data_IF_930390808453
#
_entry.id   IF_930390808453
#
_cell.length_a   1.000
_cell.length_b   1.000
_cell.length_c   1.000
_cell.angle_alpha   90.00
_cell.angle_beta   90.00
_cell.angle_gamma   90.00
#
_symmetry.space_group_name_H-M   'P 1'
#
loop_
_entity.id
_entity.type
_entity.pdbx_description
1 polymer ?
#
# COMPACT_ATOMS: atom_id res chain seq x y z
N UNK A 1 7.93 -28.86 -33.69
CA UNK A 1 8.24 -27.25 -33.93
C UNK A 1 6.93 -26.85 -32.89
N UNK A 2 5.82 -26.77 -33.20
CA UNK A 2 5.07 -26.62 -32.58
C UNK A 2 4.77 -26.16 -31.10
N UNK A 3 5.22 -27.88 -30.55
CA UNK A 3 4.80 -27.42 -29.09
C UNK A 3 6.37 -26.70 -28.16
N UNK A 4 7.64 -26.72 -28.98
CA UNK A 4 8.73 -25.76 -28.55
C UNK A 4 7.94 -24.05 -28.74
N UNK A 5 7.40 -23.41 -29.86
CA UNK A 5 7.09 -22.47 -29.85
C UNK A 5 5.78 -21.95 -29.06
N UNK A 6 5.07 -22.94 -28.45
CA UNK A 6 4.05 -22.62 -27.32
C UNK A 6 4.48 -22.69 -26.35
N UNK A 7 5.98 -23.55 -25.48
CA UNK A 7 6.08 -23.03 -24.82
C UNK A 7 6.82 -21.90 -24.26
N UNK A 8 8.18 -21.58 -25.34
CA UNK A 8 8.43 -20.28 -25.32
C UNK A 8 7.46 -19.10 -25.35
N UNK A 9 6.38 -19.29 -25.63
CA UNK A 9 5.06 -17.61 -25.45
C UNK A 9 4.73 -17.65 -24.35
N UNK A 10 4.62 -19.15 -23.08
CA UNK A 10 4.22 -19.35 -21.81
C UNK A 10 6.11 -18.82 -20.91
N UNK A 11 6.74 -18.92 -21.31
CA UNK A 11 7.69 -18.67 -20.49
C UNK A 11 7.65 -17.24 -19.80
N UNK A 12 7.73 -16.40 -20.21
CA UNK A 12 7.22 -15.31 -20.10
C UNK A 12 6.52 -14.82 -18.95
N UNK A 13 4.81 -15.15 -18.81
CA UNK A 13 4.15 -15.29 -17.44
C UNK A 13 4.62 -16.19 -16.60
N UNK A 14 5.16 -17.44 -16.91
CA UNK A 14 5.82 -18.28 -15.66
C UNK A 14 6.42 -17.49 -14.73
N UNK A 15 7.49 -17.09 -15.33
CA UNK A 15 8.24 -16.16 -14.61
C UNK A 15 8.33 -14.71 -13.83
N UNK A 16 6.66 -14.20 -14.68
CA UNK A 16 6.49 -12.86 -14.06
C UNK A 16 5.52 -13.86 -12.41
N UNK A 17 4.81 -14.67 -13.20
CA UNK A 17 3.90 -14.98 -11.62
C UNK A 17 5.12 -15.72 -10.89
N UNK A 18 6.08 -16.46 -11.27
CA UNK A 18 7.15 -17.08 -10.21
C UNK A 18 7.64 -15.53 -9.80
N UNK A 19 8.24 -14.79 -10.20
CA UNK A 19 8.62 -13.97 -9.00
C UNK A 19 8.07 -13.03 -8.53
N UNK A 20 6.21 -12.45 -8.97
CA UNK A 20 5.25 -12.14 -8.17
C UNK A 20 5.31 -12.93 -6.80
N UNK A 21 5.20 -14.42 -7.03
CA UNK A 21 4.49 -15.21 -6.24
C UNK A 21 6.24 -15.36 -4.84
N UNK A 22 7.17 -15.12 -5.65
CA UNK A 22 8.47 -15.05 -4.53
C UNK A 22 8.03 -13.63 -3.75
N UNK A 23 8.04 -12.40 -4.76
CA UNK A 23 7.97 -11.19 -3.47
C UNK A 23 6.60 -11.16 -2.71
N UNK A 24 5.74 -11.94 -2.98
CA UNK A 24 4.52 -11.70 -2.18
C UNK A 24 5.18 -12.40 -0.89
N UNK A 25 5.67 -13.64 -1.09
CA UNK A 25 6.48 -14.85 -0.24
C UNK A 25 7.62 -13.70 0.97
N UNK A 26 8.26 -13.41 0.14
CA UNK A 26 9.70 -12.37 1.02
C UNK A 26 9.33 -11.34 1.39
N UNK A 27 8.44 -10.19 1.18
CA UNK A 27 7.83 -9.50 1.24
C UNK A 27 7.05 -9.60 2.67
N UNK A 28 7.34 -10.34 3.33
CA UNK A 28 6.96 -10.65 4.70
C UNK A 28 5.80 -9.40 5.31
N UNK A 29 5.45 -10.22 6.46
CA UNK A 29 4.38 -9.60 6.93
C UNK A 29 4.29 -8.21 7.48
N UNK A 30 5.95 -7.85 7.69
CA UNK A 30 5.95 -6.58 8.28
C UNK A 30 7.19 -5.94 7.47
N UNK A 31 7.24 -4.77 7.00
CA UNK A 31 8.19 -4.09 5.69
C UNK A 31 9.41 -3.63 6.56
N UNK A 32 10.25 -4.36 6.25
CA UNK A 32 11.54 -4.56 7.21
C UNK A 32 12.53 -3.00 5.95
N UNK A 33 13.34 -2.31 7.24
CA UNK A 33 14.06 -1.41 6.41
C UNK A 33 15.40 -1.93 5.43
N UNK A 34 15.30 -3.28 5.21
CA UNK A 34 15.87 -3.86 4.32
C UNK A 34 15.64 -3.83 2.63
N UNK A 35 13.99 -3.77 3.16
CA UNK A 35 13.39 -4.15 1.71
C UNK A 35 13.09 -2.42 1.52
N UNK A 36 13.31 -1.73 2.03
CA UNK A 36 13.34 -0.12 1.40
C UNK A 36 14.45 -0.08 0.81
N UNK A 37 15.62 -0.34 1.46
CA UNK A 37 17.09 -0.50 1.03
C UNK A 37 17.25 -1.01 -0.73
N UNK A 38 16.77 -2.60 -0.98
CA UNK A 38 16.67 -3.46 -1.81
C UNK A 38 16.07 -2.28 -2.89
N UNK A 39 14.63 -2.04 -2.54
CA UNK A 39 13.76 -1.02 -3.37
C UNK A 39 14.12 0.18 -4.10
N UNK A 40 14.88 0.67 -2.98
CA UNK A 40 15.86 1.98 -3.42
C UNK A 40 17.56 1.85 -4.45
N UNK A 41 17.48 0.47 -4.05
CA UNK A 41 18.79 0.00 -5.28
C UNK A 41 18.65 -0.34 -6.61
N UNK A 42 16.78 -1.03 -7.11
CA UNK A 42 16.50 -1.08 -7.97
C UNK A 42 16.02 -0.05 -8.95
N UNK A 43 14.97 0.92 -7.93
CA UNK A 43 15.45 2.89 -8.51
C UNK A 43 16.64 3.17 -9.17
N UNK A 44 18.07 2.91 -7.86
CA UNK A 44 18.97 3.79 -8.40
C UNK A 44 19.59 2.81 -9.17
N UNK A 45 19.95 1.70 -10.02
CA UNK A 45 19.95 1.05 -10.67
C UNK A 45 19.17 1.22 -12.11
N UNK A 46 17.62 1.24 -11.96
CA UNK A 46 17.07 2.25 -13.48
C UNK A 46 17.62 3.13 -13.60
N UNK A 47 17.91 4.24 -12.46
CA UNK A 47 18.00 5.46 -12.58
C UNK A 47 19.52 5.23 -13.31
N UNK A 48 20.29 4.86 -13.36
CA UNK A 48 21.97 4.45 -13.82
C UNK A 48 21.52 4.01 -15.23
N UNK A 49 20.77 2.98 -15.64
CA UNK A 49 20.42 2.62 -17.12
C UNK A 49 20.22 3.55 -17.86
N UNK A 50 18.83 4.92 -16.72
CA UNK A 50 18.19 5.42 -18.06
C UNK A 50 19.43 6.54 -18.68
N UNK A 51 19.77 7.24 -17.44
CA UNK A 51 20.89 7.98 -17.85
C UNK A 51 22.37 7.32 -18.92
N UNK A 52 22.68 6.33 -18.73
CA UNK A 52 23.65 5.82 -19.84
C UNK A 52 22.58 5.60 -21.48
N UNK A 53 21.66 5.08 -21.01
CA UNK A 53 21.09 4.70 -22.66
C UNK A 53 20.99 6.33 -23.08
N UNK A 54 20.48 7.25 -22.67
CA UNK A 54 20.55 8.60 -22.92
C UNK A 54 22.12 9.27 -23.39
N UNK A 55 22.85 8.85 -22.91
CA UNK A 55 23.72 9.35 -23.60
C UNK A 55 24.09 8.90 -25.17
N UNK A 56 24.25 10.32 -25.54
CA UNK A 56 25.16 10.49 -27.08
C UNK A 56 26.23 9.23 -27.26
N UNK A 57 26.14 8.67 -27.83
CA UNK A 57 27.43 7.59 -28.39
C UNK A 57 28.82 9.01 -29.10
N UNK A 58 30.11 8.75 -27.94
CA UNK A 58 30.87 9.92 -28.47
C UNK A 58 31.16 9.08 -29.98
N UNK A 59 31.52 9.94 -30.95
CA UNK A 59 32.13 9.33 -32.10
C UNK A 59 33.91 9.62 -31.57
N UNK A 60 34.29 8.20 -32.03
CA UNK A 60 35.79 8.40 -31.92
C UNK A 60 36.43 8.87 -30.74
N UNK A 61 36.95 8.60 -29.83
CA UNK A 61 38.22 9.11 -28.66
C UNK A 61 38.21 9.34 -27.52
N UNK A 62 36.85 9.46 -26.72
CA UNK A 62 36.54 9.19 -25.51
C UNK A 62 35.55 8.49 -24.77
N UNK A 63 36.44 6.87 -24.93
CA UNK A 63 35.72 5.94 -24.20
C UNK A 63 35.57 5.54 -22.61
N UNK A 64 35.03 5.66 -21.73
CA UNK A 64 35.26 5.46 -20.86
C UNK A 64 35.04 3.91 -21.15
N UNK A 65 36.00 2.94 -19.96
CA UNK A 65 36.26 1.40 -20.38
C UNK A 65 34.70 0.55 -20.26
N UNK A 66 33.90 1.17 -19.24
CA UNK A 66 32.69 0.61 -18.70
C UNK A 66 31.62 1.00 -20.12
N UNK A 67 31.46 1.95 -20.85
CA UNK A 67 30.48 1.98 -21.67
C UNK A 67 30.71 1.21 -23.32
N UNK A 68 32.39 1.22 -23.44
CA UNK A 68 32.57 0.08 -24.40
C UNK A 68 32.52 -0.85 -24.24
N UNK A 69 32.62 -1.88 -22.72
CA UNK A 69 32.59 -3.05 -22.49
C UNK A 69 31.48 -3.49 -22.58
N UNK A 70 29.81 -2.73 -22.00
CA UNK A 70 28.82 -2.82 -22.66
C UNK A 70 27.77 -2.93 -24.09
N UNK A 71 28.90 -2.05 -24.49
CA UNK A 71 28.65 -2.15 -26.31
C UNK A 71 28.99 -3.20 -26.94
N UNK A 72 30.30 -3.84 -26.32
CA UNK A 72 31.00 -4.77 -27.27
C UNK A 72 30.35 -6.70 -26.88
N UNK A 73 29.58 -6.33 -25.66
CA UNK A 73 28.96 -7.89 -25.52
C UNK A 73 27.85 -8.21 -25.27
N UNK A 74 26.84 -6.97 -25.69
CA UNK A 74 25.66 -6.81 -25.03
C UNK A 74 24.46 -6.41 -26.22
N UNK A 75 23.76 -6.96 -26.73
CA UNK A 75 22.42 -6.80 -27.87
C UNK A 75 21.94 -5.12 -27.33
N UNK A 76 21.78 -4.44 -28.23
CA UNK A 76 21.11 -3.28 -27.48
C UNK A 76 19.75 -3.47 -27.32
N UNK A 77 18.93 -4.49 -27.09
CA UNK A 77 18.00 -4.66 -26.81
C UNK A 77 17.96 -4.57 -25.46
N UNK A 78 19.35 -5.29 -24.46
CA UNK A 78 19.84 -5.37 -22.88
C UNK A 78 19.44 -4.33 -22.20
N UNK A 79 19.79 -2.81 -22.32
CA UNK A 79 19.21 -1.89 -21.43
C UNK A 79 17.90 -2.03 -21.07
N UNK A 80 16.68 -1.85 -22.31
CA UNK A 80 15.26 -1.87 -21.92
C UNK A 80 14.69 -2.92 -21.14
N UNK A 81 14.96 -4.25 -21.41
CA UNK A 81 15.13 -5.60 -20.71
C UNK A 81 15.05 -5.20 -19.38
N UNK A 82 16.51 -4.90 -19.10
CA UNK A 82 17.00 -4.79 -17.47
C UNK A 82 15.99 -3.52 -16.64
N UNK A 83 15.47 -2.30 -17.50
CA UNK A 83 14.99 -1.83 -17.19
C UNK A 83 12.98 -2.11 -16.84
N UNK A 84 12.93 -2.59 -17.80
CA UNK A 84 11.59 -3.44 -17.72
C UNK A 84 11.69 -4.40 -16.48
N UNK A 85 12.72 -5.45 -16.31
CA UNK A 85 13.20 -6.03 -15.20
C UNK A 85 12.79 -5.38 -13.57
N UNK A 86 13.86 -3.97 -13.59
CA UNK A 86 13.67 -3.12 -12.67
C UNK A 86 12.65 -2.45 -12.19
N UNK A 87 11.63 -2.37 -13.41
CA UNK A 87 9.93 -1.69 -13.15
C UNK A 87 9.44 -2.90 -12.62
N UNK A 88 9.11 -4.09 -13.13
CA UNK A 88 8.49 -4.61 -13.50
C UNK A 88 8.68 -5.71 -11.68
N UNK A 89 9.65 -5.42 -10.79
CA UNK A 89 10.43 -5.72 -9.63
C UNK A 89 9.58 -4.30 -8.59
N UNK A 90 9.70 -3.24 -9.00
CA UNK A 90 9.28 -2.00 -8.16
C UNK A 90 7.84 -2.30 -8.16
N UNK A 91 7.28 -2.07 -9.01
CA UNK A 91 5.44 -2.38 -9.25
C UNK A 91 5.09 -3.31 -8.68
N UNK A 92 5.69 -4.42 -8.31
CA UNK A 92 5.77 -5.89 -7.58
C UNK A 92 5.59 -5.25 -6.02
N UNK A 93 6.51 -5.14 -5.65
CA UNK A 93 7.20 -4.42 -4.31
C UNK A 93 5.76 -3.66 -4.13
N UNK A 94 5.68 -2.45 -4.89
CA UNK A 94 4.84 -1.09 -4.90
C UNK A 94 3.28 -1.95 -4.03
N UNK A 95 2.70 -2.59 -5.28
CA UNK A 95 1.79 -3.27 -5.32
C UNK A 95 1.04 -3.68 -4.05
N UNK A 96 2.17 -4.83 -3.48
CA UNK A 96 2.46 -5.55 -2.02
C UNK A 96 2.06 -4.63 -1.08
N UNK A 97 2.70 -3.53 -0.81
CA UNK A 97 2.54 -2.62 -0.13
C UNK A 97 1.81 -1.53 -0.04
N UNK A 98 1.28 -1.17 -1.17
CA UNK A 98 -0.05 -0.55 -1.64
C UNK A 98 -1.28 -1.40 -0.77
N UNK A 99 -1.25 -2.61 -1.41
CA UNK A 99 -2.10 -3.12 -1.01
C UNK A 99 -2.46 -3.81 0.08
N UNK A 100 -1.38 -4.05 0.64
CA UNK A 100 -1.55 -4.51 2.52
C UNK A 100 -2.06 -3.21 3.31
N UNK A 101 -1.91 -1.94 2.95
CA UNK A 101 -2.29 -0.80 3.93
C UNK A 101 -3.33 -0.67 3.06
N UNK A 102 -4.37 -1.11 1.78
CA UNK A 102 -5.57 -1.02 1.36
C UNK A 102 -6.39 -1.54 2.41
N UNK A 103 -7.31 -0.87 3.11
CA UNK A 103 -8.71 -1.59 3.90
C UNK A 103 -9.93 -1.25 3.54
N UNK A 104 -9.84 -0.22 2.64
CA UNK A 104 -11.37 0.42 2.35
C UNK A 104 -11.64 0.27 0.30
N UNK A 105 -12.79 0.33 -0.25
CA UNK A 105 -12.69 -0.02 -1.54
C UNK A 105 -12.32 1.00 -2.39
N UNK A 106 -12.08 2.56 -1.62
CA UNK A 106 -11.57 3.55 -2.49
C UNK A 106 -10.02 3.08 -3.07
N UNK A 107 -9.33 3.07 -1.64
CA UNK A 107 -7.81 2.41 -1.90
C UNK A 107 -7.44 0.70 -2.26
N UNK A 108 -8.64 0.45 -1.96
CA UNK A 108 -8.57 -0.57 -3.68
C UNK A 108 -8.47 -0.81 -5.36
N UNK A 109 -8.84 0.86 -5.77
CA UNK A 109 -8.72 1.09 -6.70
C UNK A 109 -7.25 1.51 -7.20
N UNK A 110 -6.48 2.15 -5.90
CA UNK A 110 -5.11 2.49 -6.21
C UNK A 110 -4.02 1.36 -6.86
N UNK A 111 -4.38 0.22 -5.47
CA UNK A 111 -3.83 -1.11 -5.37
C UNK A 111 -4.09 -1.88 -7.23
N UNK A 112 -5.34 -1.77 -7.56
CA UNK A 112 -5.79 -2.70 -9.16
C UNK A 112 -4.77 -1.63 -10.05
N UNK A 113 -4.92 -0.32 -10.22
CA UNK A 113 -3.98 0.51 -10.72
C UNK A 113 -2.55 -0.07 -10.87
N UNK A 114 -1.80 -0.26 -9.52
CA UNK A 114 -0.99 -0.98 -9.92
C UNK A 114 -0.53 -2.13 -10.40
N UNK A 115 -1.66 -3.00 -10.02
CA UNK A 115 -1.81 -4.32 -10.92
C UNK A 115 -1.90 -4.47 -12.08
N UNK A 116 -3.03 -3.49 -12.27
CA UNK A 116 -2.61 -3.20 -13.90
C UNK A 116 -1.52 -3.10 -14.72
N UNK A 117 -0.64 -2.07 -14.21
CA UNK A 117 0.54 -1.39 -14.31
C UNK A 117 1.81 -2.64 -14.38
N UNK A 118 1.36 -3.13 -13.09
CA UNK A 118 2.10 -4.37 -13.29
C UNK A 118 2.45 -5.50 -14.31
N UNK A 119 1.15 -5.75 -14.61
CA UNK A 119 0.87 -6.93 -15.90
C UNK A 119 1.21 -6.22 -17.37
N UNK A 120 0.94 -5.34 -17.40
CA UNK A 120 1.14 -4.09 -18.73
C UNK A 120 2.90 -4.28 -18.88
N UNK A 121 2.84 -4.14 -17.68
CA UNK A 121 4.79 -3.78 -18.07
C UNK A 121 5.24 -4.97 -18.52
N UNK A 122 4.92 -6.06 -18.52
CA UNK A 122 5.22 -7.44 -19.44
C UNK A 122 5.15 -7.11 -20.80
N UNK A 123 4.06 -5.96 -21.56
CA UNK A 123 4.00 -6.02 -22.97
C UNK A 123 4.55 -4.50 -23.44
N UNK A 124 5.14 -3.85 -22.39
CA UNK A 124 6.08 -2.78 -22.70
C UNK A 124 6.88 -2.46 -23.25
N UNK A 125 7.78 -3.80 -23.38
CA UNK A 125 9.46 -3.30 -23.94
C UNK A 125 9.79 -2.36 -24.91
N UNK A 126 8.91 -2.68 -25.83
CA UNK A 126 9.00 -2.02 -27.02
C UNK A 126 9.19 -0.51 -26.84
N UNK A 127 8.12 0.00 -26.00
CA UNK A 127 7.78 1.19 -25.57
C UNK A 127 8.68 2.04 -24.82
N UNK A 128 9.55 1.36 -24.01
CA UNK A 128 10.49 2.15 -23.36
C UNK A 128 11.64 2.71 -23.95
N UNK A 129 11.90 2.43 -25.66
CA UNK A 129 12.65 3.11 -26.78
C UNK A 129 12.16 4.53 -26.46
N UNK A 130 10.62 4.91 -26.26
CA UNK A 130 10.63 5.90 -26.53
C UNK A 130 10.76 7.38 -25.54
N UNK A 131 11.19 6.34 -24.24
CA UNK A 131 11.82 7.45 -23.14
C UNK A 131 10.74 8.06 -22.53
N UNK A 132 9.64 8.45 -23.41
CA UNK A 132 8.24 9.19 -21.95
C UNK A 132 7.73 8.23 -21.33
N UNK A 133 7.73 6.90 -21.85
CA UNK A 133 7.09 5.74 -20.38
C UNK A 133 8.41 6.00 -19.71
N UNK A 134 9.29 5.64 -20.41
CA UNK A 134 10.37 4.98 -19.12
C UNK A 134 10.40 5.99 -17.90
N UNK A 135 10.61 7.63 -18.41
CA UNK A 135 10.53 8.83 -17.41
C UNK A 135 9.31 8.77 -16.61
N UNK A 136 7.51 8.51 -16.97
CA UNK A 136 6.82 8.27 -16.46
C UNK A 136 6.46 7.06 -15.56
N UNK A 137 7.27 5.81 -15.95
CA UNK A 137 7.41 4.63 -15.03
C UNK A 137 8.32 4.90 -13.82
N UNK A 138 9.50 5.65 -13.97
CA UNK A 138 10.62 5.92 -12.98
C UNK A 138 10.25 6.89 -12.16
N UNK A 139 9.42 8.09 -12.55
CA UNK A 139 9.18 9.54 -11.84
C UNK A 139 7.98 7.94 -10.80
N UNK A 140 6.88 7.70 -11.55
CA UNK A 140 5.75 6.90 -10.62
C UNK A 140 6.44 5.64 -9.51
N UNK A 141 7.31 5.17 -9.88
CA UNK A 141 8.04 4.54 -8.92
C UNK A 141 8.83 5.18 -7.81
N UNK A 142 9.50 6.33 -8.44
CA UNK A 142 10.20 6.96 -7.36
C UNK A 142 9.25 8.06 -5.85
N UNK A 143 8.34 8.05 -7.08
CA UNK A 143 6.76 9.02 -5.86
C UNK A 143 6.62 7.86 -4.94
N UNK A 144 5.49 6.74 -5.35
CA UNK A 144 5.35 6.21 -4.55
C UNK A 144 6.03 5.23 -3.52
N UNK A 145 7.52 4.96 -4.06
CA UNK A 145 8.37 4.68 -3.06
C UNK A 145 9.08 5.65 -1.56
N UNK A 146 9.04 7.02 -2.37
CA UNK A 146 9.29 8.06 -1.06
C UNK A 146 8.17 8.43 -0.15
N UNK A 147 6.88 8.07 -0.73
CA UNK A 147 5.89 8.32 -0.13
C UNK A 147 5.82 6.73 0.96
N UNK A 148 6.39 5.84 0.90
CA UNK A 148 6.15 4.83 1.99
C UNK A 148 7.74 4.81 2.46
N UNK A 149 8.53 5.16 2.13
CA UNK A 149 10.01 4.99 2.52
C UNK A 149 9.66 6.91 3.66
N UNK A 150 9.82 7.79 2.78
CA UNK A 150 9.92 8.93 4.45
C UNK A 150 8.97 8.78 5.28
N UNK A 151 7.57 8.64 5.48
CA UNK A 151 7.20 8.75 6.58
C UNK A 151 8.04 7.03 7.94
N UNK A 152 8.29 6.47 6.52
CA UNK A 152 9.01 5.13 8.13
C UNK A 152 10.33 5.53 8.49
N UNK A 153 11.22 6.27 7.74
CA UNK A 153 12.11 6.62 7.91
C UNK A 153 12.49 8.07 9.49
N UNK A 154 11.32 8.70 8.95
CA UNK A 154 10.95 10.03 10.02
C UNK A 154 10.09 9.53 11.01
N UNK A 155 9.48 8.07 11.30
CA UNK A 155 8.20 7.72 12.24
C UNK A 155 7.31 8.57 12.71
N UNK A 156 7.18 9.19 11.14
CA UNK A 156 5.81 10.03 11.06
C UNK A 156 4.94 10.11 9.91
N UNK A 157 3.32 10.08 10.00
CA UNK A 157 2.46 9.86 9.36
C UNK A 157 1.68 11.34 8.71
N UNK A 158 2.13 12.05 9.36
CA UNK A 158 1.38 13.09 8.96
C UNK A 158 1.42 13.37 7.17
N UNK A 159 0.22 14.07 6.56
CA UNK A 159 0.22 14.58 5.37
C UNK A 159 0.66 15.33 4.77
N UNK A 160 1.38 16.16 5.12
CA UNK A 160 2.46 17.36 4.50
C UNK A 160 3.90 16.34 3.74
N UNK A 161 4.09 14.88 5.00
CA UNK A 161 5.14 14.02 3.89
C UNK A 161 5.12 13.07 2.95
N UNK A 162 3.40 13.09 2.67
CA UNK A 162 3.06 12.74 1.74
C UNK A 162 3.36 13.69 0.32
N UNK A 163 2.90 14.76 0.54
CA UNK A 163 3.09 15.55 -0.49
C UNK A 163 4.44 15.83 -1.11
N UNK A 164 5.72 15.77 0.22
CA UNK A 164 7.13 16.41 -0.31
C UNK A 164 7.21 14.90 -0.66
N UNK A 165 7.11 13.78 -0.19
CA UNK A 165 7.41 12.49 -1.09
C UNK A 165 7.45 12.87 -2.42
N UNK A 166 6.20 13.35 -2.82
CA UNK A 166 5.66 12.83 -4.14
C UNK A 166 6.53 14.16 -5.10
N UNK A 167 6.37 15.42 -4.33
CA UNK A 167 7.41 16.45 -5.14
C UNK A 167 8.84 16.22 -5.16
N UNK A 168 9.80 14.96 -3.91
CA UNK A 168 10.81 14.71 -4.45
C UNK A 168 10.86 13.98 -5.66
N UNK A 169 10.27 12.85 -5.29
CA UNK A 169 9.95 11.64 -6.09
C UNK A 169 10.10 12.66 -7.97
N UNK A 170 9.22 13.42 -7.86
CA UNK A 170 9.01 13.71 -9.49
C UNK A 170 10.45 14.67 -9.64
N UNK A 171 11.10 15.53 -8.38
CA UNK A 171 12.01 16.43 -8.61
C UNK A 171 13.08 15.43 -9.01
N UNK A 172 13.59 13.91 -8.39
CA UNK A 172 14.26 13.20 -8.86
C UNK A 172 14.59 13.04 -10.69
N UNK A 173 12.95 12.68 -10.69
CA UNK A 173 12.90 12.31 -12.17
C UNK A 173 13.08 13.46 -13.01
N UNK A 174 12.58 14.23 -12.67
CA UNK A 174 12.97 15.64 -13.61
C UNK A 174 14.12 16.30 -13.48
N UNK A 175 15.60 16.08 -12.57
CA UNK A 175 16.28 16.49 -12.35
C UNK A 175 17.30 15.50 -13.21
N UNK A 176 17.07 13.97 -13.35
CA UNK A 176 17.76 12.96 -14.41
C UNK A 176 17.32 13.01 -15.29
N UNK A 177 16.17 13.66 -15.85
CA UNK A 177 15.90 13.89 -17.36
C UNK A 177 16.90 15.26 -17.60
N UNK A 178 16.93 16.19 -17.00
CA UNK A 178 17.69 17.42 -17.33
C UNK A 178 19.41 16.88 -17.71
N UNK A 179 19.63 16.36 -16.55
CA UNK A 179 21.11 15.42 -16.49
C UNK A 179 21.18 15.03 -17.82
N UNK A 180 20.59 14.05 -18.12
CA UNK A 180 20.61 13.03 -19.14
C UNK A 180 20.46 13.73 -21.12
N UNK A 181 21.64 13.68 -21.34
CA UNK A 181 22.22 14.02 -22.68
C UNK A 181 20.94 13.91 -24.10
N UNK A 182 20.55 14.97 -24.59
CA UNK A 182 19.53 14.95 -25.48
C UNK A 182 18.09 14.90 -25.34
N UNK A 183 17.96 15.11 -24.13
CA UNK A 183 16.71 15.11 -22.83
C UNK A 183 15.38 14.42 -24.26
N UNK A 184 15.73 13.32 -24.48
CA UNK A 184 14.85 12.02 -25.26
C UNK A 184 13.42 11.56 -24.75
N UNK A 185 12.13 11.74 -25.14
CA UNK A 185 11.51 11.51 -25.16
C UNK A 185 10.20 13.12 -24.08
N UNK A 186 9.74 12.92 -23.41
CA UNK A 186 8.67 13.74 -22.75
C UNK A 186 8.99 13.68 -21.06
N UNK A 187 9.37 14.77 -20.42
CA UNK A 187 9.07 14.73 -18.93
C UNK A 187 7.55 14.96 -17.99
N UNK A 188 6.70 15.84 -19.88
CA UNK A 188 5.05 16.49 -18.84
C UNK A 188 4.44 15.42 -18.01
N UNK A 189 4.34 13.95 -18.55
CA UNK A 189 3.52 12.91 -18.07
C UNK A 189 4.07 12.65 -16.36
N UNK A 190 5.21 13.23 -16.41
CA UNK A 190 5.53 12.82 -14.27
C UNK A 190 4.97 13.79 -13.96
N UNK A 191 5.38 14.87 -14.58
CA UNK A 191 3.86 15.96 -13.49
C UNK A 191 2.34 15.69 -13.65
N UNK A 192 2.02 15.37 -14.33
CA UNK A 192 0.33 14.96 -14.76
C UNK A 192 0.37 14.19 -13.60
N UNK A 193 1.46 12.77 -13.33
CA UNK A 193 0.91 11.36 -12.29
C UNK A 193 1.53 11.92 -11.42
N UNK A 194 2.46 13.04 -10.73
CA UNK A 194 2.21 13.99 -9.55
C UNK A 194 1.12 14.71 -8.87
N UNK A 195 0.24 15.39 -10.12
CA UNK A 195 -1.10 15.90 -9.65
C UNK A 195 -2.14 14.94 -9.20
N UNK A 196 -2.32 13.76 -10.29
CA UNK A 196 -3.13 12.45 -9.25
C UNK A 196 -3.02 11.91 -8.30
N UNK A 197 -1.62 11.70 -8.56
CA UNK A 197 -1.54 11.08 -6.75
C UNK A 197 -1.76 12.09 -5.72
N UNK A 198 -1.27 13.22 -5.89
CA UNK A 198 -1.99 14.28 -4.93
C UNK A 198 -3.54 14.65 -4.66
N UNK A 199 -3.84 14.58 -5.86
CA UNK A 199 -5.38 14.36 -5.96
C UNK A 199 -6.09 13.48 -5.40
N UNK A 200 -5.26 12.42 -5.73
CA UNK A 200 -6.02 10.61 -5.13
C UNK A 200 -6.02 10.57 -3.53
N UNK A 201 -4.73 11.14 -3.10
CA UNK A 201 -4.74 11.29 -1.91
C UNK A 201 -5.40 11.94 -0.95
N UNK A 202 -5.29 13.51 -1.81
CA UNK A 202 -6.69 14.11 -0.89
C UNK A 202 -7.86 13.91 -0.46
N UNK A 203 -8.12 13.05 -1.76
CA UNK A 203 -9.79 12.56 -1.98
C UNK A 203 -9.88 10.64 -1.13
N UNK A 204 -8.68 10.57 -0.39
CA UNK A 204 -8.80 9.11 0.37
C UNK A 204 -8.99 8.15 -0.50
N UNK A 205 -8.16 7.89 -1.68
CA UNK A 205 -8.10 7.03 -2.82
C UNK A 205 -6.53 6.50 -2.13
N UNK A 206 -5.56 7.08 -1.51
CA UNK A 206 -4.74 6.37 -1.04
C UNK A 206 -4.64 6.27 0.05
N UNK A 207 -3.81 5.03 0.50
CA UNK A 207 -4.46 4.61 1.99
C UNK A 207 -2.61 5.43 3.08
N UNK A 208 -2.77 5.62 4.17
CA UNK A 208 -1.95 6.25 4.74
C UNK A 208 -0.65 5.32 4.92
N UNK A 209 0.43 5.15 4.16
CA UNK A 209 1.38 4.28 4.15
C UNK A 209 2.25 4.98 5.23
N UNK A 210 2.94 4.14 5.93
CA UNK A 210 2.80 2.61 5.83
C UNK A 210 2.28 2.02 6.86
N UNK A 211 0.81 2.26 7.49
CA UNK A 211 0.43 1.88 8.57
C UNK A 211 -0.71 1.05 7.32
N UNK A 212 -0.30 -0.63 8.63
CA UNK A 212 -1.28 -1.96 8.08
C UNK A 212 -2.17 -2.24 8.94
N UNK A 213 -3.36 -2.50 8.36
CA UNK A 213 -4.58 -3.05 9.44
C UNK A 213 -3.99 -4.43 9.31
N UNK A 214 -3.65 -4.91 11.05
CA UNK A 214 -3.88 -6.08 11.15
C UNK A 214 -5.25 -6.84 11.81
N UNK A 215 -5.81 -6.70 12.61
CA UNK A 215 -7.07 -7.15 12.54
C UNK A 215 -8.19 -5.55 13.49
N UNK A 216 -9.40 -5.74 13.13
CA UNK A 216 -10.29 -4.84 13.86
C UNK A 216 -11.45 -5.85 13.92
N UNK A 217 -11.94 -5.34 15.37
CA UNK A 217 -13.03 -6.40 16.09
C UNK A 217 -14.11 -5.43 16.84
N UNK A 218 -15.39 -6.00 16.48
CA UNK A 218 -16.43 -5.55 17.72
C UNK A 218 -16.87 -6.28 18.89
N UNK A 219 -16.56 -6.09 20.04
CA UNK A 219 -16.65 -7.03 21.35
C UNK A 219 -17.58 -6.29 21.94
N UNK A 220 -18.34 -7.25 23.03
CA UNK A 220 -19.38 -6.78 24.12
C UNK A 220 -18.04 -6.91 25.24
N UNK A 221 -17.28 -7.58 25.21
CA UNK A 221 -16.47 -7.24 26.50
C UNK A 221 -15.20 -7.55 26.26
N UNK A 222 -13.85 -6.77 26.77
CA UNK A 222 -12.62 -6.44 26.32
C UNK A 222 -11.81 -5.85 27.92
N UNK A 223 -11.15 -7.45 28.04
CA UNK A 223 -9.70 -7.54 29.43
C UNK A 223 -8.70 -7.99 28.54
N UNK A 224 -8.12 -7.21 29.27
CA UNK A 224 -6.07 -7.53 29.09
C UNK A 224 -5.37 -7.97 29.89
N UNK A 225 -5.03 -9.59 29.54
CA UNK A 225 -4.39 -10.39 30.42
C UNK A 225 -2.81 -10.65 29.88
N UNK A 226 -1.94 -10.94 30.78
CA UNK A 226 -0.59 -11.55 30.09
C UNK A 226 -0.40 -10.73 28.17
N UNK A 227 -0.39 -9.91 28.45
CA UNK A 227 -0.07 -8.37 27.17
C UNK A 227 -0.88 -9.08 26.01
N UNK A 228 -2.08 -9.61 26.28
CA UNK A 228 -3.28 -10.03 24.90
C UNK A 228 -4.17 -9.35 25.39
N UNK A 229 -5.17 -9.71 24.49
CA UNK A 229 -6.30 -8.78 24.77
C UNK A 229 -7.53 -9.91 24.34
N UNK A 230 -8.60 -10.57 25.24
CA UNK A 230 -9.23 -11.10 24.99
C UNK A 230 -11.02 -10.32 25.08
N UNK A 231 -11.16 -11.04 23.38
CA UNK A 231 -12.42 -10.35 23.12
C UNK A 231 -13.36 -10.99 23.07
N UNK A 232 -14.76 -10.81 23.84
CA UNK A 232 -15.94 -11.60 23.95
C UNK A 232 -16.46 -11.16 23.06
N UNK A 233 -16.90 -11.82 21.69
CA UNK A 233 -17.85 -11.24 20.49
C UNK A 233 -18.76 -12.19 20.69
N UNK A 234 -19.97 -11.73 19.13
CA UNK A 234 -21.30 -12.55 18.96
C UNK A 234 -20.53 -14.05 17.76
N UNK A 235 -20.83 -15.32 18.20
CA UNK A 235 -20.39 -16.11 17.58
C UNK A 235 -20.74 -16.06 16.11
N UNK A 236 -20.74 -16.52 14.82
CA UNK A 236 -21.06 -17.09 14.01
C UNK A 236 -21.97 -17.84 13.62
N UNK A 237 -23.42 -17.82 13.30
CA UNK A 237 -24.08 -19.01 12.58
C UNK A 237 -22.99 -20.17 12.38
N UNK A 238 -23.62 -21.56 12.41
CA UNK A 238 -22.48 -22.29 12.01
C UNK A 238 -22.68 -22.45 10.65
N UNK A 239 -23.43 -22.27 9.42
CA UNK A 239 -23.28 -22.30 8.13
C UNK A 239 -22.09 -21.30 7.69
N UNK A 240 -21.98 -20.19 8.75
CA UNK A 240 -20.71 -19.32 8.11
C UNK A 240 -19.42 -19.69 8.85
N UNK A 241 -19.06 -20.99 8.35
CA UNK A 241 -17.80 -21.37 8.48
C UNK A 241 -16.35 -20.81 8.05
N UNK A 242 -16.56 -19.74 7.10
CA UNK A 242 -15.11 -18.90 6.89
C UNK A 242 -15.05 -17.83 8.12
N UNK A 243 -15.40 -17.42 8.47
CA UNK A 243 -15.40 -16.31 10.19
C UNK A 243 -16.03 -17.34 11.29
N UNK A 244 -15.44 -16.67 11.90
CA UNK A 244 -15.62 -17.11 13.83
C UNK A 244 -16.71 -15.99 14.02
N UNK A 245 -16.99 -14.90 13.98
CA UNK A 245 -17.72 -13.69 14.87
C UNK A 245 -18.61 -13.19 13.84
N UNK A 246 -19.72 -12.79 14.00
CA UNK A 246 -20.80 -12.15 13.31
C UNK A 246 -20.63 -10.59 13.32
N UNK A 247 -21.04 -9.77 12.61
CA UNK A 247 -21.14 -8.78 12.67
C UNK A 247 -22.62 -8.28 12.74
N UNK A 248 -23.65 -9.01 12.74
CA UNK A 248 -24.74 -8.64 13.20
C UNK A 248 -24.68 -8.76 14.56
N UNK A 249 -24.56 -7.71 15.84
CA UNK A 249 -24.87 -7.65 17.80
C UNK A 249 -26.05 -7.55 17.92
N UNK A 250 -26.68 -8.71 18.37
CA UNK A 250 -27.62 -9.18 19.33
C UNK A 250 -27.76 -8.59 20.70
N UNK A 251 -27.88 -7.66 21.47
CA UNK A 251 -27.85 -7.07 22.49
C UNK A 251 -28.61 -6.27 23.38
N UNK A 252 -28.69 -6.80 24.57
CA UNK A 252 -29.83 -5.80 25.48
C UNK A 252 -29.80 -4.02 25.14
N UNK A 253 -30.37 -3.23 24.87
CA UNK A 253 -30.24 -2.09 25.29
C UNK A 253 -29.33 -1.12 25.73
N UNK A 254 -28.33 -0.09 25.98
CA UNK A 254 -27.62 0.13 26.79
C UNK A 254 -26.10 -0.69 26.99
N UNK A 255 -25.78 -2.01 26.67
CA UNK A 255 -24.84 -2.56 26.58
C UNK A 255 -23.73 -1.71 26.13
N UNK A 256 -22.67 -1.98 26.67
CA UNK A 256 -21.16 -1.29 26.16
C UNK A 256 -20.78 -2.12 25.08
N UNK A 257 -20.51 -1.61 23.90
CA UNK A 257 -19.57 -2.34 22.99
C UNK A 257 -18.27 -1.68 22.93
N UNK A 258 -17.11 -2.54 22.25
CA UNK A 258 -15.99 -1.79 22.46
C UNK A 258 -15.47 -1.92 20.62
N UNK A 259 -14.72 -1.46 20.53
CA UNK A 259 -13.50 -1.47 19.03
C UNK A 259 -12.74 -1.49 19.41
N UNK A 260 -12.25 -3.05 19.31
CA UNK A 260 -10.53 -2.81 19.00
C UNK A 260 -9.91 -2.91 17.78
N UNK A 261 -8.59 -2.44 17.76
CA UNK A 261 -7.90 -2.24 16.45
C UNK A 261 -6.18 -2.65 16.75
N UNK A 262 -5.82 -3.61 16.14
CA UNK A 262 -4.19 -3.81 15.95
C UNK A 262 -4.20 -3.26 14.21
N UNK A 263 -2.85 -2.21 14.07
CA UNK A 263 -2.29 -1.57 13.49
C UNK A 263 -0.87 -1.79 13.45
N UNK A 264 -0.47 -2.11 12.38
CA UNK A 264 1.16 -2.38 11.46
C UNK A 264 1.53 -1.05 11.87
N UNK A 265 2.47 -0.64 12.87
CA UNK A 265 3.35 0.72 12.35
C UNK A 265 4.73 0.47 12.54
N UNK A 266 5.45 1.00 11.50
CA UNK A 266 6.67 1.14 11.43
C UNK A 266 7.49 1.62 13.00
N UNK A 267 9.03 0.67 13.37
CA UNK A 267 9.48 1.03 14.61
C UNK A 267 9.85 2.62 14.71
N UNK A 268 9.58 3.28 16.12
CA UNK A 268 10.02 4.36 16.12
C UNK A 268 8.14 5.51 15.80
N UNK A 269 7.34 4.80 15.11
CA UNK A 269 6.70 5.77 14.62
C UNK A 269 5.10 6.15 15.84
N UNK A 270 5.20 7.21 15.74
CA UNK A 270 4.27 7.88 16.82
C UNK A 270 3.15 8.25 16.32
N UNK A 271 1.86 8.22 16.43
CA UNK A 271 0.73 8.44 16.00
C UNK A 271 -0.56 8.53 16.92
N UNK A 272 -1.16 9.66 16.54
CA UNK A 272 -2.28 9.30 17.02
C UNK A 272 -3.59 9.02 15.75
N UNK A 273 -4.75 7.92 16.39
CA UNK A 273 -5.36 6.93 15.54
C UNK A 273 -6.68 7.61 16.49
N UNK A 274 -7.53 7.39 15.80
CA UNK A 274 -9.10 7.71 16.20
C UNK A 274 -9.59 6.26 15.66
N UNK A 275 -10.88 5.72 16.60
CA UNK A 275 -11.98 5.42 15.95
C UNK A 275 -12.71 6.61 15.81
N UNK A 276 -13.89 6.49 14.75
CA UNK A 276 -15.07 7.73 14.28
C UNK A 276 -16.18 6.39 14.22
N UNK A 277 -16.86 6.70 14.82
CA UNK A 277 -17.86 5.58 15.27
C UNK A 277 -19.02 6.62 14.51
N UNK A 278 -20.29 5.92 13.71
CA UNK A 278 -21.14 6.22 12.31
C UNK A 278 -21.87 5.51 12.59
N UNK A 279 -23.15 5.89 12.82
CA UNK A 279 -25.17 5.26 12.98
C UNK A 279 -25.45 5.67 11.10
N UNK A 280 -25.95 4.88 10.78
CA UNK A 280 -27.16 5.13 9.38
C UNK A 280 -28.18 5.84 9.56
N UNK A 281 -28.06 6.76 9.01
CA UNK A 281 -29.71 7.33 9.21
C UNK A 281 -30.16 7.22 7.86
N UNK A 282 -31.45 6.89 7.64
CA UNK A 282 -32.13 6.71 6.26
C UNK A 282 -32.09 8.32 5.18
N UNK A 283 -32.45 9.24 6.10
CA UNK A 283 -32.37 10.26 5.46
C UNK A 283 -30.83 11.24 4.91
N UNK A 284 -30.11 10.97 6.42
CA UNK A 284 -28.40 11.73 6.41
C UNK A 284 -27.46 10.93 5.60
N UNK A 285 -27.81 9.62 5.62
CA UNK A 285 -26.62 8.39 5.08
C UNK A 285 -25.73 8.39 6.84
N UNK A 286 -24.77 8.22 6.65
CA UNK A 286 -23.43 7.95 7.82
C UNK A 286 -23.82 9.37 8.74
N UNK A 287 -23.65 9.32 9.56
CA UNK A 287 -23.95 10.26 10.57
C UNK A 287 -23.01 10.11 11.80
N UNK A 288 -21.75 10.95 12.08
CA UNK A 288 -21.03 10.63 13.20
C UNK A 288 -21.23 11.08 14.74
N UNK A 289 -21.37 9.87 14.64
CA UNK A 289 -21.84 10.22 16.60
C UNK A 289 -21.00 10.30 17.51
N UNK A 290 -19.15 9.93 17.29
CA UNK A 290 -18.45 9.95 18.05
C UNK A 290 -16.77 9.93 17.05
N UNK A 291 -15.78 10.91 17.88
CA UNK A 291 -14.51 10.44 17.40
C UNK A 291 -13.40 10.52 18.28
N UNK A 292 -13.18 9.40 18.62
CA UNK A 292 -12.57 8.98 19.83
C UNK A 292 -10.95 8.67 19.71
N UNK A 293 -9.94 9.36 20.13
CA UNK A 293 -8.53 9.29 19.71
C UNK A 293 -7.92 8.17 20.64
N UNK A 294 -6.68 7.68 20.11
CA UNK A 294 -5.64 6.60 20.99
C UNK A 294 -4.58 7.10 20.72
N UNK A 295 -3.50 6.76 21.51
CA UNK A 295 -2.47 6.87 20.97
C UNK A 295 -1.40 5.45 20.35
N UNK A 296 -0.98 5.69 19.05
CA UNK A 296 0.27 4.99 19.24
C UNK A 296 1.62 5.18 19.54
N UNK A 297 2.51 4.42 20.29
CA UNK A 297 3.70 4.33 20.50
C UNK A 297 4.66 3.28 20.88
N UNK A 298 5.31 3.11 19.96
CA UNK A 298 6.25 2.15 19.76
C UNK A 298 6.38 1.17 18.55
N UNK A 299 7.65 0.14 18.15
CA UNK A 299 7.81 -0.53 17.34
C UNK A 299 7.05 -2.16 18.01
N UNK A 300 5.67 -2.64 17.82
CA UNK A 300 5.93 -4.48 18.08
C UNK A 300 5.46 -5.05 16.63
N UNK A 301 6.16 -5.92 16.71
CA UNK A 301 6.13 -7.10 15.48
C UNK A 301 4.43 -7.19 15.49
N UNK A 302 3.45 -7.38 16.61
CA UNK A 302 2.12 -7.82 16.34
C UNK A 302 1.69 -6.62 15.76
N UNK A 303 2.02 -5.36 15.66
CA UNK A 303 1.08 -4.38 15.31
C UNK A 303 0.90 -3.75 16.91
N UNK A 304 0.47 -2.13 16.86
CA UNK A 304 -0.31 -1.29 17.71
C UNK A 304 -1.73 -1.85 18.20
N UNK A 305 -1.97 -2.39 19.21
CA UNK A 305 -3.58 -2.25 19.80
C UNK A 305 -4.23 -1.61 20.35
N UNK A 306 -5.12 -0.83 20.43
CA UNK A 306 -6.27 0.17 20.68
C UNK A 306 -7.58 -0.30 20.92
N UNK A 307 -8.34 0.32 21.66
CA UNK A 307 -9.47 0.14 21.95
C UNK A 307 -10.59 1.38 22.18
N UNK A 308 -11.53 1.48 22.21
CA UNK A 308 -12.45 2.71 22.35
C UNK A 308 -13.81 1.81 22.57
N UNK A 309 -14.86 2.41 23.36
CA UNK A 309 -16.55 1.86 23.48
C UNK A 309 -17.17 3.05 23.35
N UNK A 310 -18.13 2.25 23.47
CA UNK A 310 -19.23 3.61 23.13
C UNK A 310 -20.53 2.40 23.82
N UNK A 311 -21.52 3.17 25.01
CA UNK A 311 -22.70 2.68 25.28
C UNK A 311 -23.72 3.11 24.79
N UNK A 312 -25.16 2.41 24.52
CA UNK A 312 -26.10 2.63 23.92
C UNK A 312 -26.46 2.99 22.89
N UNK A 313 -25.67 2.14 22.43
CA UNK A 313 -25.39 2.26 20.61
C UNK A 313 -27.55 1.57 20.27
N UNK A 314 -27.55 2.50 18.98
CA UNK A 314 -29.21 2.72 18.55
C UNK A 314 -29.15 1.44 17.47
N UNK A 315 -30.65 0.77 17.20
CA UNK A 315 -30.54 -0.16 16.56
C UNK A 315 -30.42 0.34 15.08
N UNK A 316 -30.03 -0.81 13.92
CA UNK A 316 -29.83 -0.57 12.69
C UNK A 316 -27.99 -0.37 12.65
N UNK A 317 -27.87 -0.08 11.48
CA UNK A 317 -26.17 -0.55 10.69
C UNK A 317 -25.15 0.50 10.96
N UNK A 318 -24.32 0.41 11.88
CA UNK A 318 -23.26 1.24 12.40
C UNK A 318 -21.73 0.95 11.25
N UNK A 319 -20.98 1.58 11.63
CA UNK A 319 -19.53 1.12 11.13
C UNK A 319 -18.56 2.36 11.79
N UNK A 320 -17.11 1.72 12.52
CA UNK A 320 -16.41 2.38 13.23
C UNK A 320 -15.40 2.30 11.87
N UNK A 321 -14.73 3.62 11.60
CA UNK A 321 -13.25 3.45 10.60
C UNK A 321 -12.34 4.27 11.89
N UNK A 322 -11.19 3.12 11.68
CA UNK A 322 -9.79 3.77 11.62
C UNK A 322 -9.02 5.01 11.32
N UNK A 323 -8.93 5.63 11.77
CA UNK A 323 -8.42 7.24 11.03
C UNK A 323 -7.01 7.76 11.39
N UNK A 324 -6.47 8.21 10.87
CA UNK A 324 -5.25 9.31 11.23
C UNK A 324 -5.54 10.54 11.65
N UNK A 325 -4.50 11.27 12.38
CA UNK A 325 -5.11 12.51 12.44
C UNK A 325 -6.16 13.57 11.93
N UNK A 326 -5.20 13.05 10.52
CA UNK A 326 -5.50 14.25 9.46
C UNK A 326 -6.83 13.57 8.62
N UNK A 327 -7.75 12.61 9.55
CA UNK A 327 -9.05 11.97 8.99
C UNK A 327 -8.70 10.83 7.94
N UNK A 328 -7.57 10.67 7.21
CA UNK A 328 -7.25 9.38 6.63
C UNK A 328 -7.13 8.12 6.95
N UNK A 329 -8.12 7.37 6.28
CA UNK A 329 -8.71 6.15 6.35
C UNK A 329 -8.09 4.65 6.66
N UNK A 330 -7.81 4.35 7.86
CA UNK A 330 -6.80 3.15 7.70
C UNK A 330 -7.75 1.94 7.73
N UNK A 331 -9.07 2.06 8.39
CA UNK A 331 -10.15 0.76 7.81
C UNK A 331 -11.37 1.02 8.28
N UNK A 332 -12.03 0.20 7.77
CA UNK A 332 -13.71 0.24 7.68
C UNK A 332 -14.40 -0.84 8.54
N UNK A 333 -14.31 -0.59 9.81
CA UNK A 333 -15.64 -2.11 9.97
C UNK A 333 -17.12 -1.52 10.22
N UNK A 334 -18.10 -2.50 9.46
CA UNK A 334 -19.08 -2.17 9.30
C UNK A 334 -20.07 -3.39 10.28
N UNK A 335 -20.51 -3.37 10.98
CA UNK A 335 -21.62 -3.78 11.96
C UNK A 335 -23.33 -3.86 11.73
N UNK A 336 -24.27 -4.21 12.13
CA UNK A 336 -25.76 -4.15 12.54
C UNK A 336 -25.94 -4.37 13.87
N UNK A 337 -26.92 -3.47 14.76
CA UNK A 337 -27.46 -3.84 15.98
C UNK A 337 -28.75 -3.60 16.15
N UNK A 338 -29.17 -5.08 16.68
CA UNK A 338 -30.08 -5.60 17.24
C UNK A 338 -30.79 -5.42 18.39
N UNK A 339 -31.49 -4.82 18.87
CA UNK A 339 -31.87 -5.38 20.74
C UNK A 339 -32.71 -6.37 20.95
N UNK A 340 -32.22 -7.08 21.55
CA UNK A 340 -32.78 -8.62 22.02
C UNK A 340 -32.87 -8.36 23.33
N UNK A 341 -33.52 -9.16 23.95
CA UNK A 341 -34.01 -9.38 25.37
C UNK A 341 -32.55 -10.10 25.95
N UNK A 342 -32.40 -11.53 25.10
CA UNK A 342 -31.71 -12.20 25.73
C UNK A 342 -29.99 -12.51 24.90
N UNK A 343 -29.36 -12.60 25.50
CA UNK A 343 -27.94 -12.03 24.39
C UNK A 343 -27.61 -14.09 24.00
N UNK A 344 -27.39 -13.52 22.71
CA UNK A 344 -26.83 -14.49 21.91
C UNK A 344 -25.31 -15.32 22.46
N UNK A 345 -24.85 -17.30 22.13
CA UNK A 345 -23.96 -17.02 22.40
C UNK A 345 -22.66 -16.59 21.63
N UNK A 346 -21.71 -16.59 22.73
CA UNK A 346 -20.52 -15.95 22.47
C UNK A 346 -19.53 -16.35 22.43
N UNK A 347 -18.18 -15.93 21.63
CA UNK A 347 -17.10 -16.67 21.69
C UNK A 347 -15.65 -15.83 21.74
N UNK A 348 -14.65 -16.15 22.79
CA UNK A 348 -13.94 -15.49 23.18
C UNK A 348 -12.81 -15.68 22.40
N UNK A 349 -12.05 -14.52 21.55
CA UNK A 349 -11.11 -14.57 20.77
C UNK A 349 -9.76 -14.05 21.15
N UNK A 350 -8.70 -14.42 21.29
CA UNK A 350 -7.21 -13.58 21.63
C UNK A 350 -6.65 -13.06 20.26
N UNK A 351 -6.13 -11.41 20.80
CA UNK A 351 -5.72 -11.21 19.89
C UNK A 351 -4.62 -10.48 19.64
#
# INVERSE_FOLDING_TARGET
>A
MHHVRKVADIMPAVFFVGGFAWDALTIGRNVAALDLWIFAGYLFCAAVILYLIGRPIPLENSESKLVSVFKKHYSPRVPYFLLQFLFGSLFSALFILYFKSSSHWLAWLMSLGLAVLLVANEFLESEYKRFTLSWSMFGLCAMLLFNFALPFLLGSIHAVWFYLSTLLGASLAFWLYKKTPNHLGSIKPVALIAALLMFAYAVDMIPPVPLVKRDVAVAFELEKADGQYRLSQQASPWWVFWRKTSNDLEMPAGQRVYCFSSIFAPPGLQAKLYHRWQHYDKKQGWVTQSRIGFSLSGGRYEGFRGYTYKSSLAEGDWRVSVETENEKTITVHKFTVHHVETAPPRVVLLY
#
